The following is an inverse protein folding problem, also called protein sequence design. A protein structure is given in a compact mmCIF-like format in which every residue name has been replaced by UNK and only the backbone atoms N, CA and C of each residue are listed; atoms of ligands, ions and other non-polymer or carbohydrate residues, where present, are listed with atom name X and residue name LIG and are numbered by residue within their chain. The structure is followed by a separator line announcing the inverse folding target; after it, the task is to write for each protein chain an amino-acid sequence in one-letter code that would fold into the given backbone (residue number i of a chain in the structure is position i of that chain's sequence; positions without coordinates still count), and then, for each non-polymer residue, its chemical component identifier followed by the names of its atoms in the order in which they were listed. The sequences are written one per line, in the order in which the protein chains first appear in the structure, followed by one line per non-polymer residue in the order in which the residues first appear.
data_IF_848433869967
#
_entry.id   IF_848433869967
#
_cell.length_a   1.000
_cell.length_b   1.000
_cell.length_c   1.000
_cell.angle_alpha   90.00
_cell.angle_beta   90.00
_cell.angle_gamma   90.00
#
_symmetry.space_group_name_H-M   'P 1'
#
loop_
_entity.id
_entity.type
_entity.pdbx_description
1 polymer ?
#
# COMPACT_ATOMS: atom_id res chain seq x y z
N UNK A 1 11.86 -12.98 26.21
CA UNK A 1 12.39 -11.57 25.12
C UNK A 1 13.52 -11.92 23.98
N UNK A 2 14.17 -11.13 23.04
CA UNK A 2 14.81 -11.41 22.06
C UNK A 2 14.92 -10.04 21.50
N UNK A 3 15.88 -10.38 20.72
CA UNK A 3 16.54 -9.04 19.75
C UNK A 3 16.21 -9.13 18.13
N UNK A 4 16.22 -8.58 17.52
CA UNK A 4 16.46 -8.52 15.88
C UNK A 4 17.27 -7.65 15.62
N UNK A 5 17.69 -8.30 14.17
CA UNK A 5 19.02 -7.37 13.10
C UNK A 5 18.65 -7.11 12.21
N UNK A 6 19.50 -6.19 11.74
CA UNK A 6 19.23 -5.65 10.25
C UNK A 6 19.46 -7.38 9.21
N UNK A 7 20.33 -8.15 9.80
CA UNK A 7 21.01 -9.41 9.11
C UNK A 7 19.69 -10.60 9.17
N UNK A 8 18.64 -10.18 9.85
CA UNK A 8 17.36 -11.24 10.17
C UNK A 8 16.84 -10.96 8.58
N UNK A 9 17.02 -9.85 7.76
CA UNK A 9 16.06 -9.69 7.05
C UNK A 9 16.82 -8.98 5.55
N UNK A 10 17.91 -10.05 5.66
CA UNK A 10 18.71 -9.67 4.55
C UNK A 10 18.35 -11.28 3.86
N UNK A 11 18.04 -11.16 2.51
CA UNK A 11 17.72 -12.11 1.46
C UNK A 11 18.95 -12.88 0.47
N UNK A 12 18.91 -13.55 0.24
CA UNK A 12 19.72 -14.34 -0.65
C UNK A 12 20.18 -13.12 -2.28
N UNK A 13 21.03 -13.41 -2.79
CA UNK A 13 20.84 -12.79 -4.23
C UNK A 13 20.07 -13.09 -5.21
N UNK A 14 20.14 -14.67 -5.09
CA UNK A 14 18.79 -15.15 -6.13
C UNK A 14 17.45 -14.55 -6.03
N UNK A 15 16.81 -14.92 -4.71
CA UNK A 15 15.29 -13.93 -4.07
C UNK A 15 15.73 -12.39 -4.67
N UNK A 16 16.73 -11.74 -4.87
CA UNK A 16 16.55 -10.46 -4.75
C UNK A 16 16.79 -10.44 -6.50
N UNK A 17 17.17 -10.72 -7.51
CA UNK A 17 17.23 -11.04 -8.66
C UNK A 17 15.47 -11.91 -9.07
N UNK A 18 14.89 -12.82 -8.64
CA UNK A 18 13.31 -12.79 -8.81
C UNK A 18 12.72 -11.45 -8.20
N UNK A 19 12.75 -10.89 -7.52
CA UNK A 19 11.95 -9.99 -6.81
C UNK A 19 12.26 -8.93 -8.19
N UNK A 20 13.53 -8.41 -8.58
CA UNK A 20 13.77 -7.64 -9.31
C UNK A 20 12.87 -8.26 -10.66
N UNK A 21 12.84 -9.28 -10.75
CA UNK A 21 12.34 -9.68 -12.05
C UNK A 21 11.04 -9.47 -12.39
N UNK A 22 10.33 -9.71 -11.20
CA UNK A 22 8.43 -10.02 -11.10
C UNK A 22 8.43 -7.97 -11.09
N UNK A 23 9.22 -7.29 -10.74
CA UNK A 23 9.28 -5.88 -10.52
C UNK A 23 8.76 -5.36 -11.94
N UNK A 24 9.70 -5.97 -12.54
CA UNK A 24 9.87 -5.49 -13.59
C UNK A 24 9.28 -5.17 -15.26
N UNK A 25 8.95 -7.01 -15.00
CA UNK A 25 7.88 -7.88 -15.90
C UNK A 25 6.89 -6.92 -15.33
N UNK A 26 6.04 -6.28 -14.37
CA UNK A 26 4.85 -5.63 -14.22
C UNK A 26 5.31 -4.26 -14.56
N UNK A 27 6.04 -3.48 -14.47
CA UNK A 27 6.28 -2.15 -15.38
C UNK A 27 6.20 -2.39 -16.40
N UNK A 28 6.75 -3.43 -17.01
CA UNK A 28 6.64 -3.70 -18.58
C UNK A 28 4.74 -3.79 -19.29
N UNK A 29 4.37 -4.39 -18.09
CA UNK A 29 2.70 -4.52 -18.39
C UNK A 29 2.25 -2.84 -18.01
N UNK A 30 2.54 -2.35 -17.56
CA UNK A 30 2.03 -0.99 -17.18
C UNK A 30 2.31 0.18 -17.99
N UNK A 31 3.64 -0.53 -18.60
CA UNK A 31 4.00 0.23 -20.03
C UNK A 31 3.25 0.25 -21.46
N UNK A 32 2.54 -1.30 -21.23
CA UNK A 32 1.71 -1.42 -22.52
C UNK A 32 0.49 -0.96 -22.40
N UNK A 33 0.05 -0.72 -20.75
CA UNK A 33 -1.00 -0.02 -20.95
C UNK A 33 -1.29 1.40 -21.05
N UNK A 34 0.08 1.94 -21.10
CA UNK A 34 0.19 3.70 -21.24
C UNK A 34 0.09 3.66 -22.81
N UNK A 35 0.61 2.78 -23.16
CA UNK A 35 0.89 2.49 -24.73
C UNK A 35 -0.49 2.92 -25.42
N UNK A 36 -1.44 2.05 -25.28
CA UNK A 36 -2.83 1.73 -25.30
C UNK A 36 -3.34 2.73 -25.22
N UNK A 37 -3.27 3.57 -23.98
CA UNK A 37 -3.80 4.98 -23.85
C UNK A 37 -3.20 5.68 -24.74
N UNK A 38 -2.05 5.95 -25.15
CA UNK A 38 -1.22 6.96 -26.15
C UNK A 38 -2.14 6.73 -27.23
N UNK A 39 -2.09 5.50 -28.08
CA UNK A 39 -2.41 5.05 -29.36
C UNK A 39 -4.22 5.26 -29.21
N UNK A 40 -4.85 5.49 -28.02
CA UNK A 40 -6.04 5.69 -28.43
C UNK A 40 -7.22 4.06 -28.42
N UNK A 41 -6.37 3.01 -28.64
CA UNK A 41 -6.60 1.73 -28.23
C UNK A 41 -7.26 1.23 -27.27
N UNK A 42 -7.06 2.07 -25.79
CA UNK A 42 -7.54 1.87 -24.80
C UNK A 42 -9.23 1.32 -24.86
N UNK A 43 -9.13 -0.01 -24.38
CA UNK A 43 -11.12 0.25 -24.33
C UNK A 43 -11.23 -0.36 -22.54
N UNK A 44 -12.51 0.94 -22.68
CA UNK A 44 -13.17 0.69 -21.45
C UNK A 44 -14.09 0.06 -21.52
N UNK A 45 -14.79 -0.95 -21.22
CA UNK A 45 -16.23 -1.31 -20.67
C UNK A 45 -16.53 -0.64 -19.49
N UNK A 46 -16.25 -0.57 -18.42
CA UNK A 46 -16.79 -0.09 -16.83
C UNK A 46 -17.86 0.75 -16.95
N UNK A 47 -17.60 1.45 -17.85
CA UNK A 47 -18.71 2.80 -17.66
C UNK A 47 -18.22 3.79 -17.49
N UNK A 48 -16.92 3.84 -16.60
CA UNK A 48 -16.19 5.16 -15.98
C UNK A 48 -15.44 5.57 -16.96
N UNK A 49 -14.55 6.98 -16.40
CA UNK A 49 -14.33 7.40 -17.30
C UNK A 49 -12.73 6.99 -17.75
N UNK A 50 -12.19 7.09 -19.17
CA UNK A 50 -11.47 6.35 -19.62
C UNK A 50 -9.90 6.74 -18.31
N UNK A 51 -9.70 7.88 -17.73
CA UNK A 51 -8.90 8.19 -16.84
C UNK A 51 -9.02 7.34 -15.22
N UNK A 52 -9.90 7.22 -15.17
CA UNK A 52 -10.72 6.68 -14.18
C UNK A 52 -10.01 4.88 -14.20
N UNK A 53 -10.76 4.59 -15.15
CA UNK A 53 -10.10 3.05 -15.63
C UNK A 53 -9.17 2.71 -16.16
N UNK A 54 -7.85 3.72 -16.41
CA UNK A 54 -7.00 3.49 -16.61
C UNK A 54 -5.80 3.59 -14.93
N UNK A 55 -6.39 4.65 -14.27
CA UNK A 55 -5.66 4.32 -12.96
C UNK A 55 -6.03 3.66 -11.87
N UNK A 56 -6.74 2.81 -12.43
CA UNK A 56 -7.41 1.39 -11.95
C UNK A 56 -6.82 0.26 -11.85
N UNK A 57 -6.74 0.32 -13.61
CA UNK A 57 -5.83 -0.81 -14.04
C UNK A 57 -4.31 -0.82 -13.57
N UNK A 58 -3.38 0.28 -13.69
CA UNK A 58 -2.56 0.34 -13.41
C UNK A 58 -2.10 0.26 -11.72
N UNK A 59 -3.22 0.73 -10.92
CA UNK A 59 -2.67 0.17 -9.41
C UNK A 59 -3.02 -1.13 -9.22
N UNK A 60 -4.08 -1.46 -10.20
CA UNK A 60 -4.21 -3.21 -9.71
C UNK A 60 -2.77 -3.60 -10.27
N UNK A 61 -2.29 -3.33 -11.44
CA UNK A 61 -1.14 -4.12 -11.69
C UNK A 61 0.43 -4.07 -11.01
N UNK A 62 -0.07 -2.59 -10.40
CA UNK A 62 1.25 -2.62 -9.17
C UNK A 62 1.16 -3.04 -8.13
N UNK A 63 -0.03 -3.24 -7.26
CA UNK A 63 -0.37 -3.58 -6.03
C UNK A 63 -0.25 -5.37 -6.31
N UNK A 64 -0.36 -5.87 -7.59
CA UNK A 64 0.06 -7.54 -7.88
C UNK A 64 1.97 -7.65 -7.43
N UNK A 65 2.26 -6.35 -8.30
CA UNK A 65 3.90 -6.54 -8.04
C UNK A 65 4.36 -6.66 -6.59
N UNK A 66 3.66 -5.68 -5.84
CA UNK A 66 3.60 -5.59 -4.52
C UNK A 66 3.75 -6.70 -4.11
N UNK A 67 2.34 -7.84 -3.83
CA UNK A 67 1.96 -8.69 -3.32
C UNK A 67 3.06 -10.02 -3.55
N UNK A 68 3.05 -10.33 -4.82
CA UNK A 68 3.95 -11.25 -5.80
C UNK A 68 5.44 -11.13 -5.22
N UNK A 69 5.57 -10.00 -5.19
CA UNK A 69 7.11 -9.66 -5.06
C UNK A 69 7.30 -9.96 -3.30
N UNK A 70 6.07 -9.90 -2.46
CA UNK A 70 6.32 -9.51 -0.86
C UNK A 70 6.02 -11.09 -0.52
N UNK A 71 5.20 -11.66 -1.63
CA UNK A 71 5.34 -13.23 -0.61
C UNK A 71 6.83 -14.26 -1.48
N UNK A 72 8.03 -13.58 -2.15
CA UNK A 72 9.01 -13.94 -3.06
C UNK A 72 9.70 -13.98 -1.48
N UNK A 73 9.68 -12.41 -1.06
CA UNK A 73 10.49 -12.07 -0.38
C UNK A 73 10.39 -12.74 1.27
N UNK A 74 9.44 -13.24 1.56
CA UNK A 74 8.31 -13.74 3.26
C UNK A 74 9.35 -15.38 2.88
N UNK A 75 8.84 -16.02 1.81
CA UNK A 75 9.40 -17.42 1.28
C UNK A 75 10.87 -17.56 1.59
N UNK A 76 11.30 -16.58 1.40
CA UNK A 76 13.00 -16.20 1.28
C UNK A 76 13.71 -16.69 2.75
N UNK A 77 12.80 -15.75 4.11
CA UNK A 77 13.01 -16.29 5.54
C UNK A 77 13.16 -17.56 6.11
N UNK A 78 13.74 -17.96 7.22
CA UNK A 78 13.52 -18.84 7.74
C UNK A 78 12.38 -19.06 8.69
N UNK A 79 11.86 -20.20 8.61
CA UNK A 79 10.75 -20.19 9.92
C UNK A 79 10.77 -20.10 10.92
N UNK A 80 11.77 -19.86 11.22
CA UNK A 80 12.18 -19.86 13.05
C UNK A 80 12.39 -18.09 12.70
N UNK A 81 12.86 -17.36 11.81
CA UNK A 81 13.11 -15.79 11.69
C UNK A 81 12.01 -15.16 13.09
N UNK A 82 12.89 -13.86 13.92
CA UNK A 82 11.82 -13.36 15.05
C UNK A 82 10.64 -12.76 14.46
N UNK A 83 11.26 -11.98 12.96
CA UNK A 83 10.11 -11.19 12.64
C UNK A 83 8.41 -11.87 11.99
N UNK A 84 9.14 -13.15 10.83
CA UNK A 84 8.36 -14.02 11.01
C UNK A 84 7.21 -14.67 11.83
N UNK A 85 8.00 -14.82 13.26
CA UNK A 85 7.15 -15.50 14.70
C UNK A 85 6.82 -14.59 14.56
N UNK A 86 6.86 -13.33 14.85
CA UNK A 86 6.32 -12.29 15.56
C UNK A 86 4.65 -11.88 14.53
N UNK A 87 4.76 -12.09 13.17
CA UNK A 87 4.06 -11.76 12.70
C UNK A 87 3.02 -12.94 12.48
N UNK A 88 3.53 -14.18 12.65
CA UNK A 88 2.46 -15.42 12.50
C UNK A 88 2.05 -15.45 13.80
N UNK A 89 2.73 -15.21 15.18
CA UNK A 89 1.87 -15.16 16.60
C UNK A 89 0.90 -14.07 16.80
N UNK A 90 0.77 -13.23 15.56
CA UNK A 90 0.09 -11.96 15.52
C UNK A 90 -0.04 -11.60 16.77
N UNK A 91 1.42 -10.96 16.91
CA UNK A 91 1.60 -10.27 17.89
C UNK A 91 1.93 -8.86 17.67
N UNK A 92 2.14 -8.54 16.30
CA UNK A 92 2.80 -7.31 16.00
C UNK A 92 2.95 -7.44 14.86
N UNK A 93 2.95 -6.25 13.82
CA UNK A 93 3.10 -6.35 12.37
C UNK A 93 2.44 -7.29 11.67
N UNK A 94 2.74 -7.54 10.27
CA UNK A 94 1.87 -7.88 9.18
C UNK A 94 2.80 -8.81 8.07
N UNK A 95 2.66 -9.36 7.47
CA UNK A 95 2.98 -9.94 6.27
C UNK A 95 3.54 -8.53 5.02
N UNK A 96 3.25 -7.60 4.97
CA UNK A 96 3.32 -6.69 4.27
C UNK A 96 4.31 -5.78 5.01
N UNK A 97 4.39 -5.65 5.72
CA UNK A 97 5.84 -4.81 7.28
C UNK A 97 6.83 -5.75 6.51
N UNK A 98 6.86 -7.01 6.37
CA UNK A 98 8.03 -8.04 6.11
C UNK A 98 8.22 -7.38 4.31
N UNK A 99 7.57 -7.69 3.78
CA UNK A 99 7.78 -7.12 2.54
C UNK A 99 8.36 -5.69 1.50
N UNK A 100 7.82 -4.73 2.68
CA UNK A 100 8.51 -3.63 2.79
C UNK A 100 10.00 -2.90 2.96
N UNK A 101 10.21 -3.80 4.51
CA UNK A 101 11.52 -4.57 4.35
C UNK A 101 12.36 -5.22 3.46
N UNK A 102 12.24 -6.14 2.93
CA UNK A 102 12.57 -6.89 1.73
C UNK A 102 12.61 -6.50 0.66
N UNK A 103 11.11 -6.54 0.19
CA UNK A 103 10.76 -6.43 -1.10
C UNK A 103 11.01 -4.82 -2.06
N UNK A 104 9.30 -4.53 -1.56
CA UNK A 104 9.74 -3.05 -1.89
C UNK A 104 8.17 -2.40 -1.78
N UNK A 105 8.42 -1.13 -1.33
CA UNK A 105 7.62 0.08 -0.46
C UNK A 105 6.17 -0.05 -1.56
N UNK A 106 6.15 -0.34 -2.96
CA UNK A 106 5.03 -0.30 -3.85
C UNK A 106 4.46 0.60 -4.49
N UNK A 107 3.66 1.00 -4.54
CA UNK A 107 2.78 2.06 -5.01
C UNK A 107 2.42 2.99 -4.05
N UNK A 108 2.61 4.31 -4.10
CA UNK A 108 2.29 5.02 -3.02
C UNK A 108 1.29 6.03 -3.36
N UNK A 109 0.09 6.16 -2.63
CA UNK A 109 -1.12 6.81 -3.26
C UNK A 109 -1.71 8.09 -2.08
N UNK A 110 -2.44 9.23 -2.60
CA UNK A 110 -2.51 10.09 -1.92
C UNK A 110 -4.16 10.11 -2.14
N UNK A 111 -4.87 10.15 -1.29
CA UNK A 111 -6.29 10.47 -1.64
C UNK A 111 -7.31 9.46 -2.48
N UNK A 112 -6.21 8.09 -2.25
CA UNK A 112 -7.07 6.92 -3.13
C UNK A 112 -6.47 6.80 -4.60
N UNK A 113 -5.65 7.72 -5.11
CA UNK A 113 -5.21 7.96 -6.35
C UNK A 113 -4.09 8.17 -6.34
N UNK A 114 -2.78 7.67 -7.56
CA UNK A 114 -1.28 7.63 -7.58
C UNK A 114 -1.00 9.17 -7.13
N UNK A 115 0.31 9.68 -6.98
CA UNK A 115 0.63 10.73 -6.77
C UNK A 115 0.14 11.94 -7.58
N UNK A 116 -0.32 13.00 -7.39
CA UNK A 116 -0.81 14.01 -8.04
C UNK A 116 0.20 14.65 -8.68
N UNK A 117 0.11 15.69 -9.56
CA UNK A 117 0.92 16.58 -10.44
C UNK A 117 1.02 17.42 -9.17
N UNK A 118 2.62 18.00 -8.76
CA UNK A 118 2.79 19.13 -7.88
C UNK A 118 3.84 20.21 -8.29
N UNK A 119 3.69 19.97 -10.11
CA UNK A 119 3.84 20.91 -10.92
C UNK A 119 3.09 20.80 -12.41
N UNK A 120 3.90 21.63 -13.04
CA UNK A 120 2.89 21.67 -14.27
C UNK A 120 3.17 20.37 -15.00
N UNK A 121 2.40 19.97 -15.22
CA UNK A 121 2.13 17.88 -15.92
C UNK A 121 3.34 17.37 -15.59
N UNK A 122 3.93 17.32 -14.40
CA UNK A 122 4.69 16.51 -13.38
C UNK A 122 4.75 16.41 -12.28
N UNK A 123 4.73 15.06 -11.83
CA UNK A 123 5.23 15.22 -10.15
C UNK A 123 6.25 15.79 -9.14
N UNK A 124 7.48 15.87 -9.89
CA UNK A 124 8.91 16.47 -9.50
C UNK A 124 9.07 17.16 -11.00
N UNK A 125 10.20 17.65 -10.59
CA UNK A 125 11.10 18.31 -11.94
C UNK A 125 11.72 17.48 -12.11
N UNK A 126 12.50 16.41 -11.42
CA UNK A 126 12.89 15.19 -12.14
C UNK A 126 12.59 14.70 -13.39
N UNK A 127 11.33 14.70 -13.27
CA UNK A 127 10.26 13.92 -14.37
C UNK A 127 9.75 14.88 -15.80
N UNK A 128 10.11 14.22 -16.37
CA UNK A 128 9.32 14.76 -17.69
C UNK A 128 7.54 15.19 -18.04
N UNK A 129 7.58 16.05 -18.50
CA UNK A 129 5.99 16.36 -18.48
C UNK A 129 5.33 15.40 -19.01
N UNK A 130 3.83 15.08 -18.64
CA UNK A 130 3.10 14.14 -18.91
C UNK A 130 3.75 12.43 -19.22
N UNK A 131 4.64 12.79 -18.11
CA UNK A 131 5.38 10.92 -17.40
C UNK A 131 4.16 10.26 -16.73
N UNK A 132 3.27 9.05 -17.02
CA UNK A 132 2.89 8.91 -16.56
C UNK A 132 3.51 7.32 -15.78
N UNK A 133 4.25 7.33 -16.40
CA UNK A 133 5.23 5.94 -15.97
C UNK A 133 5.38 5.72 -14.41
N UNK A 134 5.41 4.52 -13.95
CA UNK A 134 5.40 3.94 -12.02
C UNK A 134 6.49 5.00 -11.82
N UNK A 135 7.73 4.78 -12.01
CA UNK A 135 8.41 5.60 -11.29
C UNK A 135 7.92 7.24 -10.91
N UNK A 136 7.76 8.34 -11.83
CA UNK A 136 7.05 9.19 -12.41
C UNK A 136 6.30 9.21 -11.13
N UNK A 137 5.02 8.28 -11.28
CA UNK A 137 3.67 8.59 -10.50
C UNK A 137 3.68 8.05 -8.86
N UNK A 138 5.03 7.69 -8.05
CA UNK A 138 4.73 7.35 -6.95
C UNK A 138 5.00 5.77 -6.80
N UNK A 139 5.61 4.67 -8.11
CA UNK A 139 5.72 3.46 -7.52
C UNK A 139 7.43 3.68 -6.90
N UNK A 140 7.46 2.78 -5.73
CA UNK A 140 8.68 2.84 -5.30
C UNK A 140 8.91 1.24 -5.19
N UNK A 141 10.07 1.06 -5.82
CA UNK A 141 10.34 -0.02 -6.36
C UNK A 141 11.83 -0.54 -5.21
N UNK A 142 12.28 0.10 -4.62
CA UNK A 142 13.13 0.13 -3.40
C UNK A 142 12.71 -0.33 -2.03
N UNK A 143 13.46 -1.35 -1.64
CA UNK A 143 13.23 -1.60 -0.09
C UNK A 143 13.58 -0.95 1.06
N UNK A 144 13.39 -0.92 2.36
CA UNK A 144 13.82 -0.39 3.73
C UNK A 144 15.69 -0.62 3.67
N UNK A 145 16.17 -2.09 3.55
CA UNK A 145 16.80 -2.65 3.30
C UNK A 145 17.76 -1.83 2.23
N UNK A 146 17.28 -2.22 1.26
CA UNK A 146 18.04 -1.49 0.05
C UNK A 146 18.71 0.11 0.28
N UNK A 147 17.32 0.67 1.02
CA UNK A 147 17.52 2.16 0.92
C UNK A 147 16.57 2.70 -0.24
N UNK A 148 16.17 4.15 0.08
CA UNK A 148 15.07 4.55 -1.48
C UNK A 148 15.89 5.61 -1.63
N UNK A 149 15.90 5.84 -2.84
CA UNK A 149 15.98 7.11 -3.53
C UNK A 149 15.25 8.41 -3.18
N UNK A 150 16.01 9.74 -3.57
CA UNK A 150 14.97 10.99 -2.88
C UNK A 150 13.77 11.29 -3.21
N UNK A 151 13.90 10.54 -4.58
CA UNK A 151 12.50 11.10 -5.21
C UNK A 151 11.36 10.18 -4.57
N UNK A 152 11.88 8.63 -3.80
CA UNK A 152 11.06 7.44 -3.96
C UNK A 152 10.81 7.91 -1.98
N UNK A 153 11.78 8.17 -1.94
CA UNK A 153 11.45 8.34 -0.15
C UNK A 153 10.26 10.10 0.00
N UNK A 154 10.59 11.23 -1.56
CA UNK A 154 9.41 12.16 -1.58
C UNK A 154 7.70 11.69 -1.14
N UNK A 155 8.02 11.00 -2.00
CA UNK A 155 6.38 10.05 -2.62
C UNK A 155 6.37 9.43 -1.25
N UNK A 156 7.10 8.84 -1.06
CA UNK A 156 6.62 7.87 0.33
C UNK A 156 6.19 8.90 1.94
N UNK A 157 6.92 10.12 1.70
CA UNK A 157 6.57 11.03 2.58
C UNK A 157 5.45 11.47 2.60
N UNK A 158 4.94 11.34 0.97
CA UNK A 158 3.06 12.25 0.85
C UNK A 158 2.55 11.42 1.81
N UNK A 159 2.30 10.30 0.99
CA UNK A 159 1.73 9.06 1.20
C UNK A 159 1.40 8.82 2.76
N UNK A 160 2.76 8.62 3.61
CA UNK A 160 2.61 8.63 4.89
C UNK A 160 2.20 9.96 5.60
N UNK A 161 1.93 10.98 5.15
CA UNK A 161 1.39 12.04 6.19
C UNK A 161 0.05 12.57 5.50
N UNK A 162 -0.25 11.50 4.58
CA UNK A 162 -2.08 11.38 4.39
C UNK A 162 -2.63 10.49 5.25
N UNK A 163 -1.68 9.86 5.91
CA UNK A 163 -2.18 8.41 6.61
C UNK A 163 -2.44 9.24 8.12
N UNK A 164 -0.96 9.97 8.65
CA UNK A 164 -1.36 10.68 9.63
C UNK A 164 -1.83 11.68 10.13
N UNK A 165 -2.49 12.70 8.89
CA UNK A 165 -3.56 13.73 8.94
C UNK A 165 -4.78 12.76 9.36
N UNK A 166 -4.80 11.56 8.14
CA UNK A 166 -6.56 10.86 8.89
C UNK A 166 -6.54 10.71 10.21
N UNK A 167 -5.21 9.82 10.16
CA UNK A 167 -5.37 9.39 11.59
C UNK A 167 -6.24 10.32 13.00
N UNK A 168 -5.80 11.69 12.75
CA UNK A 168 -5.54 12.77 13.78
C UNK A 168 -7.09 13.53 13.43
N UNK A 169 -7.65 13.53 12.44
CA UNK A 169 -8.60 13.80 12.17
C UNK A 169 -10.26 12.87 12.35
N UNK A 170 -10.41 11.37 11.74
CA UNK A 170 -11.23 10.88 12.45
C UNK A 170 -10.56 10.19 14.04
N UNK A 171 -9.87 9.90 14.69
CA UNK A 171 -9.90 10.47 16.00
C UNK A 171 -11.05 10.95 16.91
N UNK A 172 -11.02 12.39 16.20
CA UNK A 172 -12.02 13.06 17.06
C UNK A 172 -13.74 12.35 17.29
N UNK A 173 -13.66 12.23 15.91
CA UNK A 173 -15.09 11.34 15.20
C UNK A 173 -15.62 10.65 15.35
N UNK A 174 -14.60 9.72 15.21
CA UNK A 174 -15.06 8.36 15.30
C UNK A 174 -15.16 8.24 17.34
N UNK A 175 -14.08 8.82 18.41
CA UNK A 175 -14.81 8.98 19.53
C UNK A 175 -16.00 9.48 19.93
N UNK A 176 -16.41 10.84 19.19
CA UNK A 176 -18.03 11.22 19.15
C UNK A 176 -18.99 10.30 19.29
N UNK A 177 -18.80 9.58 17.63
CA UNK A 177 -19.84 8.36 17.55
C UNK A 177 -19.66 7.44 18.13
N UNK A 178 -18.25 6.59 18.89
CA UNK A 178 -18.34 5.85 19.92
C UNK A 178 -18.91 6.22 20.87
N UNK A 179 -19.25 7.27 21.43
CA UNK A 179 -20.08 8.16 23.02
C UNK A 179 -21.55 8.08 22.46
N UNK A 180 -22.28 8.39 21.53
CA UNK A 180 -23.39 8.56 21.15
C UNK A 180 -24.10 7.16 20.65
N UNK A 181 -23.31 5.59 20.44
CA UNK A 181 -23.53 4.39 20.45
C UNK A 181 -23.28 4.39 21.69
N UNK A 182 -22.11 4.17 22.67
CA UNK A 182 -22.54 3.51 24.06
C UNK A 182 -23.67 4.62 24.87
N UNK A 183 -23.68 5.51 24.51
CA UNK A 183 -25.18 6.41 25.21
C UNK A 183 -26.58 5.64 24.58
N UNK A 184 -26.64 5.62 23.55
CA UNK A 184 -27.98 5.27 23.09
C UNK A 184 -28.29 3.57 23.73
N UNK A 185 -27.22 3.10 23.97
CA UNK A 185 -26.92 1.49 24.42
C UNK A 185 -27.13 0.97 25.94
N UNK A 186 -26.79 2.47 26.90
CA UNK A 186 -26.51 1.90 27.77
C UNK A 186 -27.57 1.25 29.16
N UNK A 187 -28.90 1.54 28.18
CA UNK A 187 -29.87 0.97 29.21
C UNK A 187 -30.54 -0.22 28.65
N UNK A 188 -29.72 -0.25 27.54
CA UNK A 188 -30.65 -1.91 26.96
C UNK A 188 -30.22 -2.67 27.45
N UNK A 189 -30.95 -3.83 27.99
CA UNK A 189 -30.77 -4.88 28.47
C UNK A 189 -31.65 -6.60 27.85
N UNK A 190 -31.11 -7.58 27.48
CA UNK A 190 -31.80 -8.83 27.61
C UNK A 190 -32.60 -9.25 28.93
N UNK A 191 -34.04 -9.40 28.79
CA UNK A 191 -34.76 -9.88 29.57
C UNK A 191 -35.09 -11.26 29.53
N UNK A 192 -35.78 -11.65 30.63
CA UNK A 192 -35.95 -13.63 30.50
C UNK A 192 -36.81 -14.34 29.25
N UNK A 193 -37.22 -13.37 28.60
CA UNK A 193 -38.19 -13.54 27.31
C UNK A 193 -37.38 -12.98 26.23
N UNK A 194 -35.85 -13.56 26.12
CA UNK A 194 -35.38 -13.13 25.41
C UNK A 194 -35.08 -11.67 24.40
N UNK A 195 -36.05 -10.91 24.76
CA UNK A 195 -36.41 -9.83 24.26
C UNK A 195 -35.67 -8.72 24.39
N UNK A 196 -35.08 -7.67 24.08
CA UNK A 196 -33.82 -6.43 24.17
C UNK A 196 -34.62 -5.33 24.81
N UNK A 197 -35.05 -5.01 26.10
CA UNK A 197 -35.51 -3.68 26.09
C UNK A 197 -34.97 -2.79 26.67
N UNK A 198 -35.57 -1.67 26.70
CA UNK A 198 -35.03 -0.12 27.67
C UNK A 198 -35.57 -0.37 28.97
N UNK A 199 -34.96 0.05 30.52
CA UNK A 199 -35.45 0.08 31.23
C UNK A 199 -37.15 1.09 31.68
N UNK A 200 -37.31 1.83 30.76
CA UNK A 200 -38.29 2.86 30.72
C UNK A 200 -39.35 1.87 29.87
#
# INVERSE_FOLDING_TARGET
SFSVGISDLISNQKTNDEIIGVITGKKEEVKNVIEQVQLGIFENNTGKSNLDEFEYQVNNILNQATNESGKIGLNSLDKNNRFVNMVKAGSKGSELNISFMISCLGQQNVDGKRIPYGFDQRTLPHYNKYDDSPSARGFVESSYINGLSPQELFFHAMGGRVGLIDTAVKTSTTGYIQRRLIKGLEDLMVNYDMTIRNNK
#
